data_IF_536267215912
#
_entry.id   IF_536267215912
#
_cell.length_a   1.000
_cell.length_b   1.000
_cell.length_c   1.000
_cell.angle_alpha   90.00
_cell.angle_beta   90.00
_cell.angle_gamma   90.00
#
_symmetry.space_group_name_H-M   'P 1'
#
loop_
_entity.id
_entity.type
_entity.pdbx_description
1 polymer ?
#
# COMPACT_ATOMS: atom_id res chain seq x y z
N UNK A 1 10.69 11.71 -2.54
CA UNK A 1 11.12 10.78 -3.29
C UNK A 1 10.44 10.25 -4.57
N UNK A 2 10.46 10.22 -5.85
CA UNK A 2 9.71 9.76 -6.83
C UNK A 2 10.46 9.02 -7.58
N UNK A 3 10.16 7.22 -7.82
CA UNK A 3 10.86 6.66 -8.55
C UNK A 3 10.01 6.04 -10.29
N UNK A 4 10.85 5.74 -10.92
CA UNK A 4 10.15 5.08 -12.27
C UNK A 4 10.97 3.65 -12.19
N UNK A 5 10.00 2.66 -13.22
CA UNK A 5 10.51 1.59 -12.86
C UNK A 5 9.18 1.09 -14.58
N UNK A 6 10.36 0.53 -15.37
CA UNK A 6 9.24 0.33 -16.62
C UNK A 6 8.28 1.39 -17.04
N UNK A 7 7.31 1.24 -17.20
CA UNK A 7 6.03 2.17 -17.43
C UNK A 7 5.42 2.74 -16.54
N UNK A 8 5.81 2.29 -14.86
CA UNK A 8 5.44 2.96 -13.87
C UNK A 8 5.95 3.71 -13.15
N UNK A 9 5.60 4.94 -12.05
CA UNK A 9 6.07 6.01 -11.93
C UNK A 9 5.57 5.81 -10.60
N UNK A 10 6.57 5.70 -9.28
CA UNK A 10 5.79 5.91 -7.52
C UNK A 10 6.23 6.76 -6.97
N UNK A 11 5.31 7.67 -6.29
CA UNK A 11 5.83 8.64 -5.08
C UNK A 11 5.72 8.13 -4.15
N UNK A 12 6.57 8.14 -3.55
CA UNK A 12 7.41 7.47 -1.70
C UNK A 12 6.59 8.06 -0.77
N UNK A 13 6.13 9.46 -1.13
CA UNK A 13 6.13 10.34 0.10
C UNK A 13 4.49 10.54 -0.05
N UNK A 14 3.75 10.41 -1.06
CA UNK A 14 2.03 10.34 -1.35
C UNK A 14 1.76 8.79 -1.23
N UNK A 15 2.33 7.94 -2.06
CA UNK A 15 2.30 6.70 -1.94
C UNK A 15 1.07 6.52 -2.62
N UNK A 16 1.47 7.41 -4.22
CA UNK A 16 0.70 7.55 -5.58
C UNK A 16 1.65 6.24 -6.47
N UNK A 17 0.78 5.45 -6.91
CA UNK A 17 1.30 4.45 -8.30
C UNK A 17 0.79 5.35 -9.53
N UNK A 18 1.32 5.58 -10.70
CA UNK A 18 0.76 6.01 -12.01
C UNK A 18 1.59 5.35 -13.03
N UNK A 19 0.85 4.54 -13.83
CA UNK A 19 1.15 3.82 -15.23
C UNK A 19 0.78 5.19 -16.31
N UNK A 20 1.83 5.01 -17.31
CA UNK A 20 1.77 6.16 -18.44
C UNK A 20 0.91 7.19 -17.71
N UNK A 21 1.41 7.85 -17.02
CA UNK A 21 1.00 8.66 -16.01
C UNK A 21 -0.82 8.91 -15.71
N UNK A 22 -1.64 7.53 -15.79
CA UNK A 22 -2.66 7.53 -15.03
C UNK A 22 -2.44 7.07 -13.83
N UNK A 23 -3.23 7.45 -12.61
CA UNK A 23 -3.40 6.97 -11.42
C UNK A 23 -3.89 5.87 -11.39
N UNK A 24 -2.87 4.77 -10.54
CA UNK A 24 -3.61 3.41 -10.14
C UNK A 24 -4.00 3.37 -8.81
N UNK A 25 -4.79 3.23 -8.15
CA UNK A 25 -5.18 3.03 -6.96
C UNK A 25 -4.64 1.83 -6.12
N UNK A 26 -3.37 2.33 -5.28
CA UNK A 26 -3.24 0.61 -4.48
C UNK A 26 -3.64 0.82 -3.45
N UNK A 27 -4.27 -0.15 -2.47
CA UNK A 27 -4.47 -0.06 -1.02
C UNK A 27 -3.36 0.46 -0.47
N UNK A 28 -3.34 1.30 0.96
CA UNK A 28 -2.43 1.19 1.67
C UNK A 28 -1.59 0.56 2.39
N UNK A 29 -1.67 -0.96 2.43
CA UNK A 29 -0.70 -1.36 2.95
C UNK A 29 -0.02 -2.02 1.33
N UNK A 30 -0.44 -2.20 0.35
CA UNK A 30 0.45 -2.71 -0.63
C UNK A 30 1.37 -1.55 -1.13
N UNK A 31 0.70 -0.10 -1.23
CA UNK A 31 1.76 0.70 -1.17
C UNK A 31 3.14 1.27 -0.23
N UNK A 32 2.27 1.14 1.06
CA UNK A 32 3.38 0.76 2.29
C UNK A 32 4.86 -0.30 2.11
N UNK A 33 4.30 -1.69 1.37
CA UNK A 33 5.10 -2.56 0.66
C UNK A 33 6.08 -2.22 -0.31
N UNK A 34 5.06 -1.84 -1.62
CA UNK A 34 6.37 -1.38 -2.66
C UNK A 34 6.83 -0.26 -2.23
N UNK A 35 6.65 0.70 -1.28
CA UNK A 35 7.82 1.84 -0.69
C UNK A 35 8.74 1.26 0.02
N UNK A 36 8.74 -0.40 0.65
CA UNK A 36 9.68 -0.58 1.41
C UNK A 36 10.87 -1.75 0.66
N UNK A 37 9.85 -1.68 -0.66
CA UNK A 37 10.68 -2.94 -1.46
C UNK A 37 11.36 -1.73 -2.52
N UNK A 38 10.67 -0.35 -2.58
CA UNK A 38 11.64 0.58 -3.26
C UNK A 38 12.79 0.94 -2.70
N UNK A 39 12.77 1.19 -1.38
CA UNK A 39 13.50 1.83 -0.47
C UNK A 39 14.76 0.94 -0.17
N UNK A 40 14.83 -0.37 -0.29
CA UNK A 40 15.61 -1.76 -0.23
C UNK A 40 15.49 -2.58 -1.20
N UNK A 41 16.09 -2.06 -2.39
CA UNK A 41 15.65 -2.80 -3.48
C UNK A 41 16.99 -4.04 -3.96
N UNK A 42 18.06 -3.47 -3.06
CA UNK A 42 18.97 -4.18 -3.54
C UNK A 42 19.37 -5.26 -2.29
N UNK A 43 18.62 -5.80 -1.30
CA UNK A 43 18.37 -6.71 -0.37
C UNK A 43 17.03 -7.48 -0.62
N UNK A 44 17.60 -8.99 0.18
CA UNK A 44 16.29 -9.54 0.55
C UNK A 44 15.71 -8.82 1.45
N UNK A 45 14.58 -8.55 1.51
CA UNK A 45 13.48 -8.92 2.59
C UNK A 45 12.94 -10.27 3.21
N UNK A 46 13.23 -10.18 4.39
CA UNK A 46 12.60 -11.53 5.29
C UNK A 46 11.00 -11.42 5.06
N UNK A 47 10.09 -12.24 5.81
CA UNK A 47 8.58 -12.10 5.97
C UNK A 47 8.51 -11.32 6.89
N UNK A 48 9.39 -11.18 7.93
CA UNK A 48 9.17 -10.98 9.60
C UNK A 48 9.72 -9.57 9.43
N UNK A 49 10.21 -8.67 8.37
CA UNK A 49 10.90 -7.58 8.50
C UNK A 49 9.85 -7.45 7.76
N UNK A 50 9.11 -7.13 6.62
CA UNK A 50 7.81 -7.09 5.82
C UNK A 50 6.63 -7.24 6.82
N UNK A 51 6.44 -7.82 7.41
CA UNK A 51 5.70 -7.86 8.52
C UNK A 51 5.41 -6.85 9.36
N UNK A 52 6.70 -6.69 10.56
CA UNK A 52 7.04 -5.50 11.18
C UNK A 52 6.76 -4.09 10.79
N UNK A 53 7.73 -3.88 9.35
CA UNK A 53 7.58 -2.41 8.63
C UNK A 53 6.23 -2.18 8.21
N UNK A 54 5.52 -3.20 7.71
CA UNK A 54 4.75 -2.59 6.75
C UNK A 54 3.24 -3.10 7.77
N UNK A 55 3.32 -3.78 8.78
CA UNK A 55 2.66 -4.02 9.94
C UNK A 55 2.71 -3.56 12.06
N UNK A 56 3.22 -2.85 11.57
CA UNK A 56 3.89 -2.89 13.07
C UNK A 56 2.94 -2.83 14.51
N UNK A 57 1.52 -2.09 14.12
CA UNK A 57 0.57 -2.01 14.91
C UNK A 57 -0.30 -3.51 15.20
N UNK A 58 0.05 -4.53 14.03
CA UNK A 58 -1.37 -5.61 14.22
C UNK A 58 -0.39 -7.12 14.03
N UNK A 59 -0.77 -8.04 14.97
CA UNK A 59 -0.62 -9.34 14.45
C UNK A 59 -1.06 -9.87 13.66
N UNK A 60 -0.75 -9.49 12.05
CA UNK A 60 -1.58 -10.40 10.94
C UNK A 60 -0.18 -11.55 10.52
N UNK A 61 -0.78 -12.76 10.02
CA UNK A 61 -0.78 -14.04 9.53
C UNK A 61 0.28 -13.67 8.18
N UNK A 62 1.96 -14.37 8.08
CA UNK A 62 2.35 -14.42 6.86
C UNK A 62 1.37 -14.37 5.70
N UNK A 63 0.19 -14.97 5.49
CA UNK A 63 -0.54 -14.52 4.27
C UNK A 63 -0.61 -13.87 3.95
N UNK A 64 -0.85 -12.37 4.66
CA UNK A 64 -1.22 -11.44 4.56
C UNK A 64 0.33 -10.84 3.71
N UNK A 65 1.31 -11.01 3.63
CA UNK A 65 2.70 -10.78 2.85
C UNK A 65 2.35 -11.81 1.08
N UNK A 66 2.02 -12.88 1.51
CA UNK A 66 1.67 -13.36 0.09
C UNK A 66 0.86 -12.86 -0.74
N UNK A 67 -0.22 -12.74 0.36
CA UNK A 67 -1.32 -11.57 -1.22
C UNK A 67 -0.81 -10.76 -1.56
N UNK A 68 -0.20 -9.59 -0.63
CA UNK A 68 0.28 -8.55 -1.58
C UNK A 68 1.33 -8.72 -2.09
N UNK A 69 2.48 -9.51 -1.85
CA UNK A 69 3.19 -9.83 -3.41
C UNK A 69 2.45 -10.73 -4.45
N UNK A 70 1.68 -11.20 -4.53
CA UNK A 70 0.71 -11.58 -5.25
C UNK A 70 -0.19 -10.49 -6.10
N UNK A 71 -0.71 -9.59 -5.03
CA UNK A 71 -1.20 -8.31 -5.83
C UNK A 71 0.15 -7.31 -6.33
N UNK A 72 1.67 -7.12 -6.01
CA UNK A 72 2.05 -6.15 -7.01
C UNK A 72 2.58 -7.09 -7.76
N UNK A 73 2.71 -8.31 -7.78
CA UNK A 73 2.97 -8.66 -9.41
C UNK A 73 1.83 -9.14 -10.38
N UNK A 74 0.65 -9.04 -10.02
CA UNK A 74 -0.26 -8.87 -10.87
C UNK A 74 -0.14 -7.01 -11.62
N UNK A 75 0.49 -6.51 -10.76
CA UNK A 75 0.22 -4.90 -11.05
C UNK A 75 1.66 -4.87 -11.89
N UNK A 76 2.64 -5.12 -11.61
CA UNK A 76 4.23 -4.90 -12.14
C UNK A 76 4.79 -6.28 -13.22
N UNK A 77 4.15 -7.48 -12.96
CA UNK A 77 4.41 -8.20 -13.36
C UNK A 77 5.28 -9.34 -12.68
N UNK A 78 5.10 -10.82 -13.12
CA UNK A 78 5.59 -12.22 -11.96
C UNK A 78 6.98 -11.83 -11.46
N UNK A 79 7.49 -11.21 -12.42
CA UNK A 79 9.47 -11.19 -12.58
C UNK A 79 9.67 -9.88 -11.64
N UNK A 80 8.67 -9.14 -11.02
CA UNK A 80 8.94 -7.93 -10.45
C UNK A 80 9.68 -8.13 -9.27
N UNK A 81 8.82 -9.25 -8.35
CA UNK A 81 9.45 -9.26 -6.84
C UNK A 81 10.36 -10.78 -7.30
N UNK A 82 11.58 -11.12 -6.98
CA UNK A 82 11.90 -12.47 -6.81
C UNK A 82 12.02 -13.07 -5.04
N UNK A 83 11.13 -14.92 -5.56
CA UNK A 83 11.16 -15.25 -4.23
C UNK A 83 12.72 -15.79 -3.77
N UNK A 84 13.22 -15.81 -2.76
CA UNK A 84 14.39 -16.26 -2.36
C UNK A 84 13.96 -17.39 -1.30
N UNK A 85 13.82 -18.87 -1.18
CA UNK A 85 13.13 -20.11 -0.60
C UNK A 85 13.81 -19.91 0.81
N UNK A 86 12.95 -19.59 2.41
CA UNK A 86 13.15 -19.50 3.38
C UNK A 86 14.23 -18.45 3.51
N UNK A 87 14.47 -17.40 2.60
CA UNK A 87 15.10 -16.07 3.08
C UNK A 87 14.29 -14.90 2.99
N UNK A 88 13.40 -15.13 1.96
CA UNK A 88 12.28 -13.67 1.86
C UNK A 88 12.14 -13.31 0.35
N UNK A 89 12.05 -12.18 -0.12
CA UNK A 89 12.39 -11.20 -1.43
C UNK A 89 12.74 -10.35 -2.08
N UNK A 90 12.80 -9.95 -3.11
CA UNK A 90 13.59 -9.42 -3.44
C UNK A 90 12.96 -8.28 -4.39
N UNK A 91 13.27 -7.07 -4.61
CA UNK A 91 12.49 -6.15 -5.66
C UNK A 91 13.69 -6.51 -7.37
N UNK A 92 13.10 -6.65 -8.25
CA UNK A 92 13.96 -7.02 -9.46
C UNK A 92 13.87 -5.74 -10.62
N UNK A 93 13.07 -4.88 -10.15
CA UNK A 93 13.13 -3.89 -11.76
C UNK A 93 13.54 -2.84 -11.37
N UNK A 94 14.39 -2.56 -12.35
CA UNK A 94 15.45 -1.48 -12.35
C UNK A 94 14.74 -0.23 -11.64
N UNK A 95 15.46 0.79 -11.31
CA UNK A 95 14.98 2.08 -10.14
C UNK A 95 15.65 3.10 -11.12
N UNK A 96 14.75 3.93 -11.21
CA UNK A 96 15.55 5.18 -11.56
C UNK A 96 15.00 6.56 -10.94
N UNK A 97 15.64 7.15 -10.38
CA UNK A 97 15.31 8.65 -9.26
C UNK A 97 14.79 9.34 -10.27
N UNK A 98 13.75 9.73 -9.98
CA UNK A 98 13.29 11.37 -10.81
C UNK A 98 13.24 12.10 -9.78
N UNK A 99 14.48 12.74 -10.43
CA UNK A 99 14.94 14.17 -9.54
C UNK A 99 14.21 15.14 -10.49
N UNK A 100 13.15 15.72 -9.48
CA UNK A 100 12.67 17.30 -10.93
C UNK A 100 13.97 18.17 -10.98
N UNK A 101 14.84 17.99 -11.74
CA UNK A 101 15.36 18.99 -12.24
C UNK A 101 14.08 19.91 -13.14
N UNK A 102 13.87 20.85 -12.56
CA UNK A 102 13.04 21.72 -13.23
C UNK A 102 14.38 22.05 -14.74
N UNK A 103 13.49 21.82 -15.60
CA UNK A 103 13.95 22.29 -17.05
C UNK A 103 14.46 23.64 -16.95
N UNK A 104 15.10 24.13 -16.65
CA UNK A 104 15.56 25.34 -17.00
C UNK A 104 16.58 25.49 -18.45
N UNK A 105 15.59 25.04 -19.60
CA UNK A 105 16.25 25.48 -21.03
C UNK A 105 15.94 27.24 -21.06
N UNK A 106 17.07 27.95 -20.47
CA UNK A 106 18.31 27.96 -21.76
C UNK A 106 19.12 29.27 -21.65
N UNK A 107 20.27 29.07 -22.43
CA UNK A 107 21.59 29.70 -22.38
C UNK A 107 22.72 29.40 -21.27
N UNK A 108 23.67 29.61 -22.60
CA UNK A 108 25.48 29.55 -21.88
C UNK A 108 26.05 30.30 -20.90
N UNK A 109 27.10 30.18 -19.94
CA UNK A 109 27.75 30.67 -18.89
C UNK A 109 28.36 31.96 -19.74
N UNK A 110 28.25 33.08 -19.37
CA UNK A 110 29.01 34.16 -19.15
C UNK A 110 29.05 35.26 -18.49
N UNK A 111 30.10 35.82 -17.54
CA UNK A 111 30.47 36.38 -16.22
C UNK A 111 29.90 36.64 -14.93
N UNK A 112 30.76 36.54 -14.54
CA UNK A 112 30.79 36.99 -12.71
C UNK A 112 30.20 38.29 -12.20
N UNK A 113 29.69 38.23 -11.30
CA UNK A 113 30.05 39.18 -10.10
C UNK A 113 29.26 39.19 -9.13
N UNK A 114 29.81 39.22 -7.94
CA UNK A 114 28.88 38.76 -6.83
C UNK A 114 28.81 40.81 -5.95
N UNK A 115 27.62 40.61 -5.34
CA UNK A 115 27.91 41.12 -4.16
C UNK A 115 26.78 41.11 -2.98
N UNK A 116 27.82 40.39 -1.67
CA UNK A 116 26.85 40.55 -0.49
C UNK A 116 26.55 41.84 -0.09
N UNK A 117 25.31 41.64 0.72
CA UNK A 117 25.01 42.79 1.80
C UNK A 117 23.45 42.38 2.43
N UNK A 118 23.44 41.41 3.42
CA UNK A 118 22.45 41.83 4.72
C UNK A 118 23.14 43.07 5.35
N UNK A 119 22.17 43.18 6.46
CA UNK A 119 21.11 43.01 7.19
C UNK A 119 20.13 44.52 7.73
N UNK A 120 19.06 44.15 8.47
CA UNK A 120 18.37 45.11 9.33
C UNK A 120 16.74 45.13 9.76
N UNK A 121 16.22 44.34 10.40
CA UNK A 121 16.16 44.61 11.58
C UNK A 121 14.38 45.10 11.39
N UNK A 122 13.41 44.63 11.83
CA UNK A 122 12.39 44.62 13.07
C UNK A 122 11.34 43.79 13.30
N UNK A 123 11.20 43.12 14.03
CA UNK A 123 10.29 42.95 15.89
C UNK A 123 9.09 43.36 15.33
N UNK A 124 8.26 42.84 15.28
CA UNK A 124 6.94 42.60 16.44
C UNK A 124 6.43 41.16 16.74
N UNK A 125 6.61 41.13 17.98
CA UNK A 125 5.50 40.76 19.23
C UNK A 125 4.15 40.89 19.14
N UNK A 126 3.24 39.92 19.09
CA UNK A 126 2.10 39.95 19.70
C UNK A 126 2.06 38.03 20.06
N UNK A 127 1.86 38.07 21.28
CA UNK A 127 1.20 37.01 21.81
C UNK A 127 -0.55 37.36 21.77
N UNK A 128 -1.42 35.99 21.77
CA UNK A 128 -3.03 36.31 22.16
C UNK A 128 -3.22 34.45 22.50
N UNK A 129 -2.99 34.28 23.84
CA UNK A 129 -4.04 33.50 24.69
C UNK A 129 -5.47 33.32 24.50
N UNK A 130 -6.08 32.29 23.90
CA UNK A 130 -7.93 32.83 24.45
C UNK A 130 -7.97 31.23 24.78
N UNK A 131 -8.46 31.33 25.93
CA UNK A 131 -9.23 30.23 26.72
C UNK A 131 -10.71 30.22 26.63
N UNK A 132 -11.27 29.52 25.90
CA UNK A 132 -12.98 29.19 26.76
C UNK A 132 -13.09 27.89 26.73
N UNK A 133 -12.90 28.00 28.39
CA UNK A 133 -13.82 26.81 28.95
C UNK A 133 -15.68 26.79 28.24
N UNK A 134 -16.51 25.63 29.08
CA UNK A 134 -17.13 25.38 29.23
C UNK A 134 -17.68 24.23 28.13
N UNK A 135 -18.29 23.60 28.39
CA UNK A 135 -19.31 22.71 29.10
C UNK A 135 -21.02 22.67 28.89
N UNK A 136 -21.17 21.54 28.10
CA UNK A 136 -22.79 21.29 28.02
C UNK A 136 -23.10 19.76 28.12
N UNK A 137 -22.82 18.32 28.79
CA UNK A 137 -23.90 18.33 28.92
C UNK A 137 -24.96 17.53 28.05
N UNK A 138 -24.73 15.61 28.53
CA UNK A 138 -25.95 15.49 28.10
C UNK A 138 -25.48 13.41 28.35
N UNK A 139 -25.44 13.44 30.01
CA UNK A 139 -25.68 12.04 30.59
C UNK A 139 -26.88 11.52 30.02
N UNK A 140 -27.13 10.08 29.55
CA UNK A 140 -28.17 9.16 29.61
C UNK A 140 -27.37 7.92 29.71
N UNK A 141 -27.46 7.54 30.77
CA UNK A 141 -28.18 6.56 32.05
C UNK A 141 -29.27 6.49 31.76
N UNK A 142 -29.60 5.14 31.03
CA UNK A 142 -30.71 4.54 31.31
C UNK A 142 -30.40 3.22 32.29
N UNK A 143 -31.09 3.14 33.35
CA UNK A 143 -30.80 2.50 34.64
C UNK A 143 -31.92 1.24 33.97
N UNK A 144 -31.77 0.15 34.34
CA UNK A 144 -32.31 -0.93 34.20
C UNK A 144 -33.58 -1.08 35.08
N UNK A 145 -35.24 -2.07 35.43
CA UNK A 145 -34.56 -3.51 35.00
C UNK A 145 -35.51 -4.62 35.00
N UNK A 146 -35.09 -5.96 34.75
CA UNK A 146 -35.67 -7.26 34.84
C UNK A 146 -37.67 -7.65 34.46
N UNK A 147 -37.12 -8.35 33.42
CA UNK A 147 -37.99 -9.27 33.31
C UNK A 147 -37.80 -10.58 32.24
N UNK A 148 -37.08 -11.57 32.82
CA UNK A 148 -37.50 -12.48 32.84
C UNK A 148 -38.84 -13.18 31.94
N UNK A 149 -38.48 -13.41 30.85
CA UNK A 149 -39.59 -14.27 30.00
C UNK A 149 -38.84 -15.81 29.62
N UNK A 150 -38.31 -16.39 30.22
CA UNK A 150 -38.45 -18.44 29.13
C UNK A 150 -39.13 -17.88 27.60
N UNK A 151 -38.86 -18.80 26.73
CA UNK A 151 -39.66 -20.12 26.68
C UNK A 151 -38.27 -21.20 26.05
N UNK A 152 -38.59 -22.58 27.43
CA UNK A 152 -37.91 -23.71 26.53
C UNK A 152 -38.86 -24.28 25.40
N UNK A 153 -38.25 -25.13 24.66
CA UNK A 153 -38.19 -26.09 23.92
C UNK A 153 -38.45 -26.05 22.54
N UNK A 154 -38.60 -27.02 21.42
CA UNK A 154 -37.47 -27.43 21.15
C UNK A 154 -37.76 -27.97 19.69
N UNK A 155 -36.34 -28.02 19.04
CA UNK A 155 -36.05 -29.14 17.58
C UNK A 155 -37.55 -28.63 16.75
N UNK A 156 -36.81 -28.33 15.48
CA UNK A 156 -37.33 -28.83 13.93
C UNK A 156 -36.31 -28.99 12.99
N UNK A 157 -36.19 -30.06 12.66
CA UNK A 157 -35.04 -30.45 11.25
C UNK A 157 -35.58 -29.02 10.31
N UNK A 158 -34.46 -28.74 9.54
CA UNK A 158 -34.17 -28.44 8.47
C UNK A 158 -33.58 -29.08 7.43
N UNK A 159 -33.81 -29.97 6.38
CA UNK A 159 -33.91 -30.81 5.69
C UNK A 159 -32.63 -29.84 4.55
N UNK A 160 -31.19 -30.11 4.58
CA UNK A 160 -30.74 -30.91 3.10
C UNK A 160 -29.47 -31.55 3.73
N UNK A 161 -29.91 -32.80 3.79
CA UNK A 161 -29.08 -34.01 3.07
C UNK A 161 -28.54 -34.05 1.66
N UNK A 162 -27.53 -33.89 1.19
CA UNK A 162 -27.23 -34.72 -0.10
C UNK A 162 -26.27 -33.39 -0.93
N UNK A 163 -24.86 -33.90 -0.43
CA UNK A 163 -23.84 -33.47 -2.00
C UNK A 163 -22.79 -34.12 -1.43
N UNK A 164 -23.04 -35.95 -1.72
CA UNK A 164 -22.18 -36.75 -2.01
C UNK A 164 -22.40 -37.48 -3.43
N UNK A 165 -21.77 -36.85 -4.54
CA UNK A 165 -21.54 -37.56 -5.51
C UNK A 165 -21.09 -37.11 -6.81
N UNK A 166 -19.63 -36.96 -6.87
CA UNK A 166 -18.91 -37.02 -8.21
C UNK A 166 -19.48 -37.07 -9.78
N UNK A 167 -18.83 -36.37 -10.16
CA UNK A 167 -18.47 -36.37 -12.23
C UNK A 167 -18.59 -35.20 -12.71
N UNK A 168 -17.54 -34.59 -13.14
CA UNK A 168 -17.52 -33.91 -14.22
C UNK A 168 -15.55 -33.25 -14.34
N UNK A 169 -15.11 -33.96 -14.53
CA UNK A 169 -13.61 -33.80 -15.31
C UNK A 169 -13.46 -32.96 -16.05
N UNK A 170 -13.49 -31.27 -16.39
CA UNK A 170 -14.01 -30.82 -17.72
C UNK A 170 -13.64 -29.35 -17.74
N UNK A 171 -12.18 -28.71 -16.85
CA UNK A 171 -12.18 -27.63 -16.99
C UNK A 171 -10.34 -27.60 -17.35
N UNK A 172 -9.78 -28.12 -17.91
CA UNK A 172 -8.58 -28.52 -17.97
C UNK A 172 -8.32 -28.48 -19.54
N UNK A 173 -9.31 -27.28 -20.07
CA UNK A 173 -8.66 -26.91 -22.10
C UNK A 173 -8.58 -25.67 -22.58
N UNK A 174 -8.78 -24.85 -21.72
CA UNK A 174 -8.69 -23.33 -22.03
C UNK A 174 -7.27 -22.56 -21.85
N UNK A 175 -6.63 -23.12 -21.31
CA UNK A 175 -4.80 -22.58 -21.13
C UNK A 175 -4.25 -22.92 -22.19
N UNK A 176 -4.10 -23.80 -23.09
CA UNK A 176 -2.62 -24.56 -23.95
C UNK A 176 -3.19 -23.61 -25.29
N UNK A 177 -4.24 -22.85 -25.37
CA UNK A 177 -4.68 -22.32 -26.96
C UNK A 177 -3.62 -20.66 -27.19
N UNK A 178 -2.88 -20.06 -25.53
CA UNK A 178 -2.43 -18.83 -25.77
C UNK A 178 -0.99 -19.23 -25.92
N UNK A 179 -0.28 -20.28 -26.28
CA UNK A 179 0.78 -20.43 -26.32
C UNK A 179 1.23 -20.77 -27.61
N UNK A 180 0.77 -20.77 -28.39
CA UNK A 180 0.57 -20.82 -30.06
C UNK A 180 0.60 -20.04 -31.04
N UNK A 181 0.34 -18.62 -30.23
CA UNK A 181 0.54 -17.54 -31.76
C UNK A 181 1.45 -16.33 -31.69
N UNK A 182 2.53 -16.68 -31.02
CA UNK A 182 3.80 -15.83 -30.33
C UNK A 182 5.34 -16.52 -31.16
N UNK A 183 5.18 -17.50 -31.66
CA UNK A 183 6.21 -18.66 -32.29
C UNK A 183 6.36 -18.49 -33.88
N UNK A 184 5.88 -17.56 -34.67
CA UNK A 184 5.80 -18.09 -35.80
C UNK A 184 6.00 -16.63 -36.98
#
# INVERSE_FOLDING_TARGET
MKFSFQIFQFDCEHKILTRHGKVIKLKDRAANMLKFFILNNDRILSKAELLETVWPEKTVSEQVVFQNISHLRAIFGNDAIKTFSKRGYQWQLELTEVTQQAEEVVAAPASQAATKTAPVTEESKAESESKNSESSDSAQQNDAPASDSSPEQPAKESKSTAWLGILGAAALVVATAIWMAVKS
#
